data_IF_942123887222
#
_entry.id   IF_942123887222
#
_cell.length_a   1.000
_cell.length_b   1.000
_cell.length_c   1.000
_cell.angle_alpha   90.00
_cell.angle_beta   90.00
_cell.angle_gamma   90.00
#
_symmetry.space_group_name_H-M   'P 1'
#
loop_
_entity.id
_entity.type
_entity.pdbx_description
1 polymer ?
#
# COMPACT_ATOMS: atom_id res chain seq x y z
N UNK A 1 -60.91 48.94 32.33
CA UNK A 1 -60.84 48.05 33.78
C UNK A 1 -61.10 46.58 33.05
N UNK A 2 -60.40 45.41 33.82
CA UNK A 2 -60.45 44.05 33.18
C UNK A 2 -59.73 43.70 32.14
N UNK A 3 -58.63 43.17 31.93
CA UNK A 3 -58.72 41.64 31.97
C UNK A 3 -58.78 41.09 30.61
N UNK A 4 -57.99 40.36 30.16
CA UNK A 4 -56.73 39.44 30.42
C UNK A 4 -56.17 39.17 29.52
N UNK A 5 -54.74 38.68 29.62
CA UNK A 5 -53.68 38.03 28.76
C UNK A 5 -53.67 36.30 28.58
N UNK A 6 -53.38 36.02 27.56
CA UNK A 6 -53.58 34.51 27.18
C UNK A 6 -53.04 34.59 25.70
N UNK A 7 -52.18 35.03 24.92
CA UNK A 7 -52.06 34.67 23.51
C UNK A 7 -50.49 34.96 23.35
N UNK A 8 -49.16 34.37 24.14
CA UNK A 8 -48.05 34.79 24.48
C UNK A 8 -46.79 33.60 24.54
N UNK A 9 -47.35 32.09 24.55
CA UNK A 9 -46.55 31.12 24.53
C UNK A 9 -46.30 29.70 23.62
N UNK A 10 -47.19 29.61 22.44
CA UNK A 10 -47.33 28.86 21.38
C UNK A 10 -46.27 28.91 20.82
N UNK A 11 -45.37 30.03 20.52
CA UNK A 11 -44.27 30.20 19.15
C UNK A 11 -43.14 30.14 19.14
N UNK A 12 -42.35 29.56 20.11
CA UNK A 12 -40.83 30.08 20.51
C UNK A 12 -40.21 28.34 20.36
N UNK A 13 -41.53 26.82 20.66
CA UNK A 13 -40.33 25.72 20.63
C UNK A 13 -40.50 24.90 19.50
N UNK A 14 -40.24 25.59 17.69
CA UNK A 14 -39.73 24.41 17.00
C UNK A 14 -38.65 25.20 16.14
N UNK A 15 -38.26 26.40 16.64
CA UNK A 15 -37.20 26.85 15.34
C UNK A 15 -35.54 26.05 15.95
N UNK A 16 -35.41 25.55 16.80
CA UNK A 16 -34.17 25.06 17.73
C UNK A 16 -33.62 24.00 17.15
N UNK A 17 -34.73 23.23 16.00
CA UNK A 17 -34.15 21.77 15.89
C UNK A 17 -33.20 21.53 14.55
N UNK A 18 -33.51 22.76 13.90
CA UNK A 18 -32.67 22.58 12.57
C UNK A 18 -31.62 23.20 12.20
N UNK A 19 -30.27 23.05 13.44
CA UNK A 19 -29.32 23.05 13.25
C UNK A 19 -28.32 22.68 13.58
N UNK A 20 -28.52 20.87 14.23
CA UNK A 20 -27.96 19.91 14.21
C UNK A 20 -27.19 18.97 13.06
N UNK A 21 -28.10 19.62 11.74
CA UNK A 21 -27.72 18.40 10.48
C UNK A 21 -26.63 18.39 10.13
N UNK A 22 -25.41 19.31 10.39
CA UNK A 22 -24.22 19.65 9.93
C UNK A 22 -22.70 19.41 10.99
N UNK A 23 -23.19 18.14 12.08
CA UNK A 23 -22.31 17.16 12.97
C UNK A 23 -21.46 17.09 11.41
N UNK A 24 -20.40 17.13 11.58
CA UNK A 24 -19.08 16.82 10.56
C UNK A 24 -19.17 15.37 10.29
N UNK A 25 -18.72 14.74 9.31
CA UNK A 25 -18.77 13.53 8.64
C UNK A 25 -17.16 13.74 9.06
N UNK A 26 -16.63 13.65 10.12
CA UNK A 26 -14.97 13.41 10.39
C UNK A 26 -15.11 11.80 10.19
N UNK A 27 -15.27 11.66 8.93
CA UNK A 27 -14.66 10.24 7.96
C UNK A 27 -13.40 10.70 7.94
N UNK A 28 -12.40 10.65 8.15
CA UNK A 28 -10.88 10.99 7.84
C UNK A 28 -11.21 10.50 5.90
N UNK A 29 -10.80 11.27 5.11
CA UNK A 29 -10.36 10.97 3.85
C UNK A 29 -10.09 9.40 3.90
N UNK A 30 -10.44 8.75 3.23
CA UNK A 30 -10.15 7.38 2.94
C UNK A 30 -8.68 7.34 2.53
N UNK A 31 -7.71 6.38 3.69
CA UNK A 31 -6.48 6.58 3.09
C UNK A 31 -6.11 6.14 0.88
N UNK A 32 -5.79 6.59 0.81
CA UNK A 32 -5.55 6.16 -0.99
C UNK A 32 -4.90 4.43 -1.22
N UNK A 33 -5.95 3.63 -1.63
CA UNK A 33 -5.92 2.76 -1.77
C UNK A 33 -4.55 2.58 -3.04
N UNK A 34 -3.84 1.25 -2.20
CA UNK A 34 -2.60 1.57 -2.98
C UNK A 34 -2.97 0.48 -4.57
N UNK A 35 -1.87 1.17 -5.43
CA UNK A 35 -2.17 0.57 -6.65
C UNK A 35 -1.49 -0.88 -6.80
N UNK A 36 -2.70 -1.26 -7.71
CA UNK A 36 -2.14 -2.97 -8.23
C UNK A 36 -0.94 -3.27 -8.81
N UNK A 37 -0.93 -4.49 -8.43
CA UNK A 37 0.06 -4.86 -9.10
C UNK A 37 0.59 -5.07 -10.84
N UNK A 38 -0.86 -4.79 -11.81
CA UNK A 38 -0.88 -4.61 -13.04
C UNK A 38 -0.21 -3.26 -13.26
N UNK A 39 -0.76 -2.36 -12.59
CA UNK A 39 -0.62 -0.59 -12.84
C UNK A 39 1.07 -0.24 -12.07
N UNK A 40 1.46 -1.25 -11.45
CA UNK A 40 2.92 -0.97 -10.32
C UNK A 40 3.74 -1.96 -11.70
N UNK A 41 3.57 -2.37 -12.48
CA UNK A 41 3.93 -3.45 -13.25
C UNK A 41 4.27 -2.17 -14.82
N UNK A 42 2.95 -1.45 -15.21
CA UNK A 42 3.33 -0.37 -15.77
C UNK A 42 4.21 0.84 -15.37
N UNK A 43 4.26 1.10 -14.28
CA UNK A 43 5.43 1.31 -13.84
C UNK A 43 6.93 1.17 -13.70
N UNK A 44 6.75 0.19 -13.51
CA UNK A 44 8.57 -0.35 -14.05
C UNK A 44 8.53 -0.07 -15.27
N UNK A 45 7.53 -0.91 -16.22
CA UNK A 45 7.79 -0.97 -17.60
C UNK A 45 8.51 0.42 -17.70
N UNK A 46 7.77 1.73 -17.36
CA UNK A 46 8.06 2.92 -18.04
C UNK A 46 9.60 3.47 -17.32
N UNK A 47 9.82 2.58 -16.54
CA UNK A 47 11.48 3.24 -16.04
C UNK A 47 12.39 2.00 -16.07
N UNK A 48 12.10 1.00 -17.56
CA UNK A 48 12.71 0.24 -18.51
C UNK A 48 12.94 -0.91 -17.72
N UNK A 49 12.47 -1.09 -16.83
CA UNK A 49 12.25 -2.60 -16.03
C UNK A 49 10.86 -3.22 -16.62
N UNK A 50 11.93 -4.76 -17.73
CA UNK A 50 11.08 -5.50 -17.85
C UNK A 50 10.40 -6.56 -16.84
N UNK A 51 8.93 -7.08 -16.57
CA UNK A 51 8.53 -8.43 -15.68
C UNK A 51 7.95 -9.74 -17.08
N UNK A 52 8.89 -10.53 -16.19
CA UNK A 52 8.38 -12.12 -16.54
C UNK A 52 7.86 -12.79 -15.74
N UNK A 53 7.54 -14.29 -16.00
CA UNK A 53 7.26 -15.04 -14.82
C UNK A 53 6.28 -15.15 -13.74
N UNK A 54 5.51 -14.27 -13.91
CA UNK A 54 4.84 -13.68 -13.02
C UNK A 54 4.02 -14.68 -11.91
N UNK A 55 3.86 -14.91 -11.05
CA UNK A 55 3.36 -15.69 -10.13
C UNK A 55 2.60 -15.15 -8.90
N UNK A 56 1.16 -14.80 -8.67
CA UNK A 56 0.42 -14.43 -7.88
C UNK A 56 0.39 -15.46 -6.68
N UNK A 57 0.94 -15.29 -5.25
CA UNK A 57 1.33 -15.89 -3.98
C UNK A 57 2.61 -16.85 -4.05
N UNK A 58 2.74 -16.19 -4.96
CA UNK A 58 4.79 -17.12 -4.43
C UNK A 58 5.41 -15.39 -3.54
N UNK A 59 4.86 -16.24 -2.07
CA UNK A 59 5.79 -15.92 -1.16
C UNK A 59 7.01 -16.40 -0.66
N UNK A 60 7.49 -17.92 -1.42
CA UNK A 60 8.60 -18.87 -1.32
C UNK A 60 8.81 -19.28 0.18
N UNK A 61 8.18 -19.33 1.15
CA UNK A 61 8.50 -19.45 2.17
C UNK A 61 6.77 -20.28 2.86
N UNK A 62 5.63 -20.33 2.69
CA UNK A 62 4.83 -20.94 2.30
C UNK A 62 3.79 -20.48 4.07
N UNK A 63 3.84 -19.00 3.97
CA UNK A 63 3.68 -18.66 5.31
C UNK A 63 1.50 -17.97 4.38
N UNK A 64 0.82 -18.60 4.98
CA UNK A 64 -0.93 -18.42 4.74
C UNK A 64 -0.65 -16.79 5.09
N UNK A 65 -0.40 -16.22 5.87
CA UNK A 65 -0.61 -15.14 6.05
C UNK A 65 0.32 -13.87 5.31
N UNK A 66 1.06 -14.43 4.24
CA UNK A 66 1.86 -13.23 3.11
C UNK A 66 1.63 -13.66 1.89
N UNK A 67 1.02 -15.23 1.86
CA UNK A 67 1.13 -15.80 0.41
C UNK A 67 0.03 -14.49 -0.26
N UNK A 68 -1.52 -14.45 0.24
CA UNK A 68 -2.44 -13.57 -0.40
C UNK A 68 -2.18 -12.01 -0.89
N UNK A 69 -0.82 -11.64 0.01
CA UNK A 69 -0.10 -10.45 -0.76
C UNK A 69 1.20 -10.15 -1.73
N UNK A 70 1.57 -11.80 -2.17
CA UNK A 70 2.78 -12.04 -2.46
C UNK A 70 2.51 -12.18 -3.72
N UNK A 71 3.59 -11.82 -4.78
CA UNK A 71 3.76 -11.85 -6.33
C UNK A 71 4.87 -11.92 -6.68
N UNK A 72 5.49 -13.04 -6.86
CA UNK A 72 7.35 -13.23 -7.66
C UNK A 72 7.03 -13.18 -8.94
N UNK A 73 8.24 -12.84 -9.91
CA UNK A 73 8.33 -12.18 -11.12
C UNK A 73 10.22 -12.21 -11.06
N UNK A 74 10.15 -12.52 -12.82
CA UNK A 74 11.33 -12.23 -12.75
C UNK A 74 11.54 -10.71 -13.25
N UNK A 75 12.90 -9.99 -13.13
CA UNK A 75 12.97 -8.70 -13.52
C UNK A 75 13.97 -8.36 -14.51
N UNK A 76 14.15 -7.40 -15.16
CA UNK A 76 15.24 -7.24 -15.86
C UNK A 76 15.49 -5.99 -16.63
N UNK A 77 16.90 -5.68 -17.24
CA UNK A 77 16.98 -4.37 -17.81
C UNK A 77 18.00 -3.41 -16.62
N UNK A 78 18.12 -1.73 -17.05
CA UNK A 78 18.98 -1.19 -16.26
C UNK A 78 20.32 -1.70 -15.61
N UNK A 79 20.97 -2.78 -16.45
CA UNK A 79 22.30 -3.44 -16.01
C UNK A 79 22.18 -4.56 -15.18
N UNK A 80 21.23 -4.64 -15.52
CA UNK A 80 21.01 -6.38 -14.73
C UNK A 80 21.59 -7.50 -15.61
N UNK A 81 22.48 -8.11 -15.92
CA UNK A 81 23.19 -8.75 -16.55
C UNK A 81 22.49 -10.63 -16.54
N UNK A 82 21.61 -11.01 -15.29
CA UNK A 82 21.03 -12.09 -15.46
C UNK A 82 19.00 -11.66 -15.25
N UNK A 83 18.26 -11.75 -15.52
CA UNK A 83 17.07 -11.86 -15.15
C UNK A 83 17.12 -11.65 -13.31
N UNK A 84 16.57 -10.92 -12.49
CA UNK A 84 16.32 -11.26 -11.27
C UNK A 84 15.28 -11.52 -10.58
N UNK A 85 15.20 -13.04 -9.60
CA UNK A 85 14.02 -13.29 -9.19
C UNK A 85 13.76 -11.93 -8.17
N UNK A 86 12.37 -11.37 -8.27
CA UNK A 86 11.93 -11.05 -6.97
C UNK A 86 10.56 -11.17 -6.79
N UNK A 87 10.01 -10.63 -5.26
CA UNK A 87 8.95 -10.91 -4.60
C UNK A 87 8.64 -9.96 -4.02
N UNK A 88 7.07 -8.91 -4.74
CA UNK A 88 6.58 -8.14 -3.96
C UNK A 88 5.39 -8.15 -3.03
N UNK A 89 5.29 -8.04 -2.03
CA UNK A 89 4.00 -8.07 -0.97
C UNK A 89 3.77 -6.66 -0.76
N UNK A 90 2.34 -7.10 -1.17
CA UNK A 90 1.35 -5.81 -1.13
C UNK A 90 0.65 -5.63 -0.18
N UNK A 91 0.44 -4.90 0.65
CA UNK A 91 -0.19 -5.28 1.99
C UNK A 91 -1.23 -3.88 1.34
N UNK A 92 -2.52 -3.85 2.01
CA UNK A 92 -3.72 -3.76 1.72
C UNK A 92 -3.79 -1.45 2.58
N UNK A 93 -2.91 -1.62 3.17
CA UNK A 93 -2.34 0.07 4.17
C UNK A 93 -1.37 -0.32 4.47
N UNK A 94 -1.05 1.23 5.07
CA UNK A 94 0.42 1.35 6.23
C UNK A 94 0.15 0.27 7.05
N UNK A 95 -0.86 0.55 7.93
CA UNK A 95 -1.15 -0.20 9.11
C UNK A 95 -0.71 -1.95 9.04
N UNK A 96 -1.16 -2.45 8.03
CA UNK A 96 -0.95 -3.41 7.83
C UNK A 96 0.50 -3.91 7.00
N UNK A 97 1.04 -3.08 6.50
CA UNK A 97 1.94 -3.23 6.28
C UNK A 97 3.30 -3.29 7.42
N UNK A 98 2.95 -2.22 8.77
CA UNK A 98 3.93 -1.99 10.15
C UNK A 98 3.61 -3.07 10.69
N UNK A 99 2.25 -3.66 10.73
CA UNK A 99 1.79 -4.83 11.19
C UNK A 99 3.02 -6.03 10.70
N UNK A 100 3.54 -6.30 9.26
CA UNK A 100 3.29 -7.36 8.45
C UNK A 100 4.68 -7.47 7.95
N UNK A 101 5.50 -6.48 8.31
CA UNK A 101 7.08 -6.32 7.70
C UNK A 101 8.04 -7.25 8.21
N UNK A 102 7.76 -7.46 9.65
CA UNK A 102 8.59 -8.61 10.09
C UNK A 102 8.38 -9.88 9.86
N UNK A 103 7.35 -9.89 9.54
CA UNK A 103 6.98 -11.25 8.70
C UNK A 103 7.66 -11.65 7.70
N UNK A 104 7.93 -10.59 7.01
CA UNK A 104 8.36 -10.63 5.36
C UNK A 104 9.97 -10.95 5.53
N UNK A 105 10.92 -10.66 6.72
CA UNK A 105 11.86 -10.65 7.17
C UNK A 105 12.16 -12.40 7.39
N UNK A 106 11.54 -12.97 7.62
CA UNK A 106 11.28 -14.39 8.30
C UNK A 106 10.63 -15.21 7.25
N UNK A 107 10.18 -14.59 6.15
CA UNK A 107 9.95 -15.39 4.66
C UNK A 107 10.66 -15.54 4.23
N UNK A 108 11.49 -14.22 4.17
CA UNK A 108 13.00 -14.32 3.22
C UNK A 108 14.05 -14.98 3.45
N UNK A 109 14.37 -15.00 4.89
CA UNK A 109 15.31 -15.81 5.78
C UNK A 109 15.08 -17.65 5.09
N UNK A 110 13.36 -17.86 4.75
CA UNK A 110 13.42 -19.55 3.99
C UNK A 110 13.71 -19.78 2.83
N UNK A 111 13.75 -18.52 1.76
CA UNK A 111 14.30 -18.46 0.37
C UNK A 111 15.51 -18.44 -0.05
N UNK A 112 16.12 -16.92 0.48
CA UNK A 112 17.40 -16.71 0.30
C UNK A 112 18.20 -18.03 0.30
N UNK A 113 19.25 -18.16 -0.95
CA UNK A 113 20.25 -18.62 -1.12
C UNK A 113 21.21 -18.43 -0.55
N UNK A 114 21.52 -17.00 -0.32
CA UNK A 114 22.55 -16.59 0.64
C UNK A 114 22.29 -15.42 1.10
N UNK A 115 21.95 -15.14 2.44
CA UNK A 115 21.59 -14.30 3.36
C UNK A 115 22.28 -12.64 2.97
N UNK A 116 23.18 -12.79 2.63
CA UNK A 116 24.46 -11.35 2.63
C UNK A 116 24.12 -10.84 1.70
N UNK A 117 23.42 -11.68 0.28
CA UNK A 117 23.43 -11.09 -1.10
C UNK A 117 21.61 -9.90 -1.21
N UNK A 118 21.13 -11.19 -0.26
CA UNK A 118 19.05 -9.85 -0.06
C UNK A 118 19.85 -8.67 0.23
N UNK A 119 18.65 -8.14 -0.70
CA UNK A 119 18.37 -6.62 -0.99
C UNK A 119 16.77 -6.68 -0.51
N UNK A 120 16.43 -5.26 0.00
CA UNK A 120 15.35 -4.77 0.32
C UNK A 120 15.12 -3.30 -0.66
N UNK A 121 13.39 -2.89 -0.80
CA UNK A 121 13.24 -1.82 -1.13
C UNK A 121 11.68 -1.80 -0.50
N UNK A 122 11.92 -1.26 0.44
CA UNK A 122 10.75 -0.73 1.24
C UNK A 122 10.52 0.88 0.76
N UNK A 123 8.43 0.28 0.51
CA UNK A 123 8.06 1.97 0.20
C UNK A 123 6.54 1.74 0.55
N UNK A 124 6.21 2.01 2.29
CA UNK A 124 4.93 1.64 2.30
C UNK A 124 3.68 1.74 1.17
N UNK A 125 2.93 1.04 1.27
CA UNK A 125 2.69 -0.58 1.84
C UNK A 125 3.20 -1.49 1.06
N UNK A 126 4.42 -1.26 0.00
CA UNK A 126 5.22 -2.26 -0.54
C UNK A 126 5.98 -2.52 0.47
N UNK A 127 6.48 -4.15 0.39
CA UNK A 127 8.07 -4.60 -0.05
C UNK A 127 8.38 -5.41 -1.00
N UNK A 128 9.84 -4.99 -1.49
CA UNK A 128 9.91 -5.70 -2.54
C UNK A 128 11.72 -5.96 -1.99
N UNK A 129 11.66 -7.60 -2.59
CA UNK A 129 12.73 -8.16 -1.91
C UNK A 129 13.21 -9.03 -2.96
N UNK A 130 14.51 -9.50 -2.85
CA UNK A 130 15.80 -10.88 -4.14
C UNK A 130 17.08 -10.83 -3.81
N UNK A 131 17.26 -11.64 -5.00
CA UNK A 131 18.68 -11.84 -4.23
C UNK A 131 19.45 -10.52 -5.23
N UNK A 132 20.40 -10.10 -4.97
CA UNK A 132 21.19 -9.14 -5.01
C UNK A 132 23.02 -9.88 -5.81
N UNK A 133 24.02 -8.69 -6.41
CA UNK A 133 23.75 -7.39 -5.52
C UNK A 133 22.82 -6.62 -6.84
N UNK A 134 21.99 -5.91 -6.87
CA UNK A 134 21.10 -4.90 -8.27
C UNK A 134 21.95 -3.40 -8.21
N UNK A 135 22.44 -3.13 -9.70
CA UNK A 135 22.91 -1.86 -10.28
C UNK A 135 22.06 -0.69 -9.38
N UNK A 136 22.68 0.26 -9.11
CA UNK A 136 22.37 1.38 -8.67
C UNK A 136 20.72 2.31 -9.29
N UNK A 137 21.35 1.98 -10.59
CA UNK A 137 20.00 2.31 -11.43
C UNK A 137 18.57 1.67 -11.48
N UNK A 138 18.54 0.06 -11.08
CA UNK A 138 17.76 -0.63 -11.04
C UNK A 138 16.84 -0.22 -10.01
N UNK A 139 17.56 0.20 -8.71
CA UNK A 139 17.43 0.18 -7.44
C UNK A 139 16.45 1.24 -7.77
N UNK A 140 16.99 2.41 -7.97
CA UNK A 140 16.84 3.53 -8.38
C UNK A 140 15.23 3.85 -8.96
N UNK A 141 15.14 3.11 -10.20
CA UNK A 141 13.96 2.73 -10.87
C UNK A 141 12.65 2.29 -9.99
N UNK A 142 12.93 0.92 -9.22
CA UNK A 142 12.19 0.06 -8.62
C UNK A 142 11.73 0.93 -7.42
N UNK A 143 12.57 1.65 -6.46
CA UNK A 143 12.07 2.84 -5.53
C UNK A 143 11.21 3.69 -5.47
N UNK A 144 11.28 4.53 -7.08
CA UNK A 144 10.84 5.45 -8.15
C UNK A 144 9.15 4.38 -8.53
N UNK A 145 9.32 3.50 -8.63
CA UNK A 145 7.78 2.92 -8.90
C UNK A 145 7.27 2.59 -7.91
N UNK A 146 7.70 2.20 -7.06
CA UNK A 146 7.59 2.09 -5.52
C UNK A 146 6.56 3.20 -4.97
N UNK A 147 7.30 4.26 -5.40
CA UNK A 147 6.96 5.25 -4.17
C UNK A 147 5.88 5.98 -5.19
N UNK A 148 5.44 5.69 -6.17
CA UNK A 148 4.78 6.50 -7.48
C UNK A 148 3.32 5.37 -7.15
N UNK A 149 3.42 4.36 -7.02
CA UNK A 149 2.51 3.51 -6.94
C UNK A 149 1.48 3.71 -5.09
N UNK A 150 2.47 4.41 -4.33
CA UNK A 150 1.67 4.13 -3.09
C UNK A 150 0.81 5.51 -3.07
N UNK A 151 1.27 6.47 -3.84
CA UNK A 151 0.53 7.84 -3.59
C UNK A 151 0.81 8.93 -2.65
N UNK A 152 -0.42 9.12 -1.97
CA UNK A 152 -0.67 10.31 -1.05
C UNK A 152 -0.44 9.51 0.42
N UNK A 153 -0.72 8.06 -0.12
CA UNK A 153 -0.87 6.83 1.35
C UNK A 153 0.00 6.17 1.93
N UNK A 154 1.43 6.90 1.81
CA UNK A 154 2.54 6.28 2.27
C UNK A 154 2.66 6.64 3.54
#
# INVERSE_FOLDING_TARGET
>A
MHRSSRRFVAFVSVAAVLLAGCSAILQGSPEPTPMDFPSLAGELATRGIALDRITSGDDGCRDSTLTATAIGFDASGLGLTTPARLRIYIFRNGETYDRRRPDVDRCVAAWAQDPATVEFVDSRPFVLAGQGPWPAAFKTAVRGALTAAAGNGG
#
